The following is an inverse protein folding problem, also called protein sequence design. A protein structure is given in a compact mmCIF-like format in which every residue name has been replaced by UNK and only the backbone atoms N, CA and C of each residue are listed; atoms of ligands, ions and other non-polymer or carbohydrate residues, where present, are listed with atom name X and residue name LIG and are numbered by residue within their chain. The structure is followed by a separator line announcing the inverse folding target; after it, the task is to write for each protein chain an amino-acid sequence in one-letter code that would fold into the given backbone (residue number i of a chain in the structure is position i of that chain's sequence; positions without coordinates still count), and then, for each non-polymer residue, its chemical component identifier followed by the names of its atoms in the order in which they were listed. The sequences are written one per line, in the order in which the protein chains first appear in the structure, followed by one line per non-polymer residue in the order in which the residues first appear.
data_IF_317547513126
#
_entry.id   IF_317547513126
#
_cell.length_a   1.000
_cell.length_b   1.000
_cell.length_c   1.000
_cell.angle_alpha   90.00
_cell.angle_beta   90.00
_cell.angle_gamma   90.00
#
_symmetry.space_group_name_H-M   'P 1'
#
loop_
_entity.id
_entity.type
_entity.pdbx_description
1 polymer ?
#
# COMPACT_ATOMS: atom_id res chain seq x y z
N UNK A 1 -19.97 8.51 -23.85
CA UNK A 1 -18.64 8.75 -23.24
C UNK A 1 -19.53 10.54 -22.80
N UNK A 2 -19.16 11.00 -21.49
CA UNK A 2 -20.33 12.56 -21.51
C UNK A 2 -19.26 12.95 -21.07
N UNK A 3 -19.20 14.53 -21.68
CA UNK A 3 -18.28 15.65 -21.12
C UNK A 3 -19.20 16.22 -20.20
N UNK A 4 -18.21 16.71 -19.03
CA UNK A 4 -18.66 17.67 -18.11
C UNK A 4 -17.78 18.91 -18.32
N UNK A 5 -17.82 20.18 -18.09
CA UNK A 5 -16.74 21.54 -18.00
C UNK A 5 -17.18 22.28 -16.85
N UNK A 6 -16.48 21.93 -15.90
CA UNK A 6 -16.37 22.88 -14.76
C UNK A 6 -16.45 24.41 -14.91
N UNK A 7 -16.76 25.25 -14.84
CA UNK A 7 -16.46 26.62 -14.81
C UNK A 7 -15.69 27.32 -13.64
N UNK A 8 -15.24 28.34 -13.68
CA UNK A 8 -15.08 28.89 -12.18
C UNK A 8 -14.45 28.11 -11.22
N UNK A 9 -13.69 26.90 -11.55
CA UNK A 9 -13.02 26.56 -10.00
C UNK A 9 -12.59 27.23 -9.79
N UNK A 10 -12.66 27.21 -8.27
CA UNK A 10 -11.33 27.73 -7.63
C UNK A 10 -10.23 27.31 -7.12
N UNK A 11 -9.00 27.74 -7.61
CA UNK A 11 -7.04 27.21 -7.95
C UNK A 11 -7.01 26.63 -6.76
N UNK A 12 -7.74 26.84 -5.43
CA UNK A 12 -7.37 25.78 -3.92
C UNK A 12 -8.09 24.48 -4.35
N UNK A 13 -9.12 24.34 -5.01
CA UNK A 13 -9.78 23.04 -5.32
C UNK A 13 -9.15 22.44 -6.37
N UNK A 14 -8.47 23.19 -7.47
CA UNK A 14 -7.46 22.88 -8.45
C UNK A 14 -6.37 22.05 -8.19
N UNK A 15 -5.92 22.67 -6.93
CA UNK A 15 -4.71 22.54 -6.51
C UNK A 15 -4.63 21.41 -5.68
N UNK A 16 -6.01 20.97 -4.68
CA UNK A 16 -6.53 19.82 -4.08
C UNK A 16 -6.78 18.35 -4.63
N UNK A 17 -7.41 18.80 -6.22
CA UNK A 17 -7.34 17.98 -6.87
C UNK A 17 -5.90 17.10 -7.88
N UNK A 18 -5.01 18.23 -7.57
CA UNK A 18 -3.79 17.69 -8.38
C UNK A 18 -3.05 17.00 -7.21
N UNK A 19 -2.86 17.33 -6.20
CA UNK A 19 -2.21 16.71 -4.89
C UNK A 19 -2.99 15.32 -4.71
N UNK A 20 -4.38 15.65 -4.68
CA UNK A 20 -4.88 13.99 -4.51
C UNK A 20 -4.90 13.32 -5.77
N UNK A 21 -4.38 13.29 -6.90
CA UNK A 21 -4.58 13.07 -7.90
C UNK A 21 -2.78 12.32 -8.18
N UNK A 22 -2.18 12.89 -7.80
CA UNK A 22 -0.81 13.16 -7.90
C UNK A 22 -0.70 11.25 -6.35
N UNK A 23 -1.50 11.95 -5.20
CA UNK A 23 -1.01 10.66 -4.55
C UNK A 23 -1.57 9.25 -4.85
N UNK A 24 -2.75 9.19 -5.40
CA UNK A 24 -3.25 7.98 -6.20
C UNK A 24 -2.89 7.28 -7.37
N UNK A 25 -2.00 8.08 -8.02
CA UNK A 25 -1.02 7.86 -9.13
C UNK A 25 -1.69 7.81 -10.45
N UNK A 26 -2.60 9.03 -10.69
CA UNK A 26 -3.39 9.24 -11.40
C UNK A 26 -3.64 10.46 -12.48
N UNK A 27 -4.09 10.56 -13.54
CA UNK A 27 -4.13 11.83 -14.10
C UNK A 27 -5.41 12.83 -13.53
N UNK A 28 -5.20 13.79 -13.19
CA UNK A 28 -6.98 14.71 -12.44
C UNK A 28 -7.80 14.40 -13.18
N UNK A 29 -7.63 14.69 -14.49
CA UNK A 29 -9.19 13.91 -15.23
C UNK A 29 -10.05 12.88 -14.66
N UNK A 30 -8.49 11.70 -14.51
CA UNK A 30 -9.21 10.51 -13.16
C UNK A 30 -9.49 10.32 -12.02
N UNK A 31 -8.88 11.20 -11.75
CA UNK A 31 -9.08 11.56 -10.25
C UNK A 31 -10.71 12.11 -9.91
N UNK A 32 -10.61 13.02 -10.91
CA UNK A 32 -12.16 14.22 -10.58
C UNK A 32 -13.36 12.99 -11.10
N UNK A 33 -13.07 12.20 -12.30
CA UNK A 33 -14.20 11.27 -12.35
C UNK A 33 -14.38 10.29 -11.52
N UNK A 34 -13.46 9.76 -11.04
CA UNK A 34 -13.75 8.53 -10.11
C UNK A 34 -13.88 9.14 -8.48
N UNK A 35 -14.15 10.36 -7.64
CA UNK A 35 -14.55 11.48 -6.64
C UNK A 35 -16.09 11.24 -7.38
N UNK A 36 -16.57 11.89 -8.91
CA UNK A 36 -17.63 12.14 -8.84
C UNK A 36 -18.29 10.73 -9.23
N UNK A 37 -17.69 9.59 -9.20
CA UNK A 37 -18.76 8.25 -9.64
C UNK A 37 -18.73 7.43 -8.25
N UNK A 38 -17.79 7.91 -7.00
CA UNK A 38 -17.89 7.92 -5.81
C UNK A 38 -19.30 8.20 -4.73
N UNK A 39 -19.13 9.97 -5.01
CA UNK A 39 -20.08 10.69 -4.51
C UNK A 39 -21.64 10.49 -5.53
N UNK A 40 -22.03 9.73 -6.61
CA UNK A 40 -23.18 9.28 -7.30
C UNK A 40 -23.07 7.75 -6.36
N UNK A 41 -22.44 6.83 -6.16
CA UNK A 41 -22.99 5.91 -5.44
C UNK A 41 -23.09 6.28 -4.03
N UNK A 42 -22.66 7.01 -3.84
CA UNK A 42 -23.07 7.35 -1.69
C UNK A 42 -21.80 6.84 -1.38
N UNK A 43 -20.91 6.29 -1.76
CA UNK A 43 -19.37 5.97 -1.19
C UNK A 43 -18.81 6.99 -0.58
N UNK A 44 -18.20 6.92 0.67
CA UNK A 44 -17.64 7.81 1.68
C UNK A 44 -16.29 8.44 0.86
N UNK A 45 -16.39 9.99 0.60
CA UNK A 45 -15.26 10.16 0.41
C UNK A 45 -14.06 10.00 0.39
N UNK A 46 -13.79 9.71 1.60
CA UNK A 46 -12.22 9.04 2.32
C UNK A 46 -11.55 8.96 0.97
N UNK A 47 -10.35 8.41 1.13
CA UNK A 47 -9.12 8.30 -0.25
C UNK A 47 -9.31 6.81 -0.56
N UNK A 48 -10.28 6.41 -1.53
CA UNK A 48 -10.37 4.88 -2.03
C UNK A 48 -9.11 4.35 -2.19
N UNK A 49 -7.67 4.85 -1.88
CA UNK A 49 -6.99 3.91 -1.49
C UNK A 49 -6.85 2.57 -0.65
N UNK A 50 -7.49 2.88 0.47
CA UNK A 50 -7.49 1.98 1.02
C UNK A 50 -8.53 1.11 1.09
N UNK A 51 -9.65 1.22 0.40
CA UNK A 51 -10.68 0.53 -0.03
C UNK A 51 -10.38 -0.27 -1.27
N UNK A 52 -9.56 0.44 -2.46
CA UNK A 52 -8.73 -0.45 -3.39
C UNK A 52 -7.54 -1.13 -3.06
N UNK A 53 -6.91 -0.88 -1.79
CA UNK A 53 -6.03 -2.13 -1.18
C UNK A 53 -6.73 -3.15 -0.58
N UNK A 54 -8.00 -2.90 -0.09
CA UNK A 54 -8.84 -3.79 0.39
C UNK A 54 -9.22 -4.67 -0.11
N UNK A 55 -9.90 -4.26 -1.75
CA UNK A 55 -10.46 -4.93 -3.05
C UNK A 55 -9.12 -5.80 -3.15
N UNK A 56 -7.94 -5.27 -3.44
CA UNK A 56 -6.78 -6.03 -4.08
C UNK A 56 -6.38 -6.86 -3.62
N UNK A 57 -6.30 -6.86 -1.95
CA UNK A 57 -5.64 -7.78 -0.92
C UNK A 57 -7.24 -8.84 -0.96
N UNK A 58 -7.94 -9.07 -1.51
CA UNK A 58 -8.57 -10.67 -1.51
C UNK A 58 -7.72 -11.38 -1.92
N UNK A 59 -7.03 -11.86 -0.34
CA UNK A 59 -5.98 -13.26 -0.67
C UNK A 59 -7.05 -13.94 -2.09
N UNK A 60 -6.23 -14.46 -3.14
CA UNK A 60 -6.71 -15.56 -4.09
C UNK A 60 -6.24 -16.81 -3.50
N UNK A 61 -5.52 -16.70 -2.41
CA UNK A 61 -4.94 -17.88 -1.45
C UNK A 61 -5.19 -17.17 -0.01
N UNK A 62 -5.70 -17.49 1.08
CA UNK A 62 -5.21 -17.07 2.39
C UNK A 62 -5.11 -18.26 3.03
N UNK A 63 -3.96 -18.75 3.64
CA UNK A 63 -4.02 -20.01 4.50
C UNK A 63 -3.99 -19.65 5.87
N UNK A 64 -4.93 -20.20 6.56
CA UNK A 64 -5.38 -19.57 7.58
C UNK A 64 -4.22 -20.07 9.07
N UNK A 65 -4.08 -19.17 10.27
CA UNK A 65 -2.37 -19.47 10.76
C UNK A 65 -2.40 -20.36 11.47
N UNK A 66 -2.90 -21.15 11.82
CA UNK A 66 -2.82 -22.59 12.34
C UNK A 66 -2.34 -23.95 10.81
N UNK A 67 -2.85 -23.61 9.77
CA UNK A 67 -2.50 -24.79 9.12
C UNK A 67 -1.03 -24.12 8.35
N UNK A 68 -0.58 -23.08 8.67
CA UNK A 68 0.71 -22.42 8.69
C UNK A 68 1.62 -22.85 9.40
N UNK A 69 1.49 -22.84 10.77
CA UNK A 69 1.77 -23.49 11.78
C UNK A 69 1.79 -24.70 11.83
N UNK A 70 1.28 -25.68 11.95
CA UNK A 70 1.00 -27.09 11.08
C UNK A 70 2.26 -27.67 10.19
N UNK A 71 2.14 -26.68 8.99
CA UNK A 71 2.99 -26.97 8.22
C UNK A 71 4.61 -26.74 8.49
N UNK A 72 4.92 -25.55 9.41
CA UNK A 72 6.19 -24.98 9.48
C UNK A 72 6.20 -26.27 10.80
N UNK A 73 5.68 -27.34 11.87
CA UNK A 73 5.94 -28.13 12.54
C UNK A 73 6.15 -29.31 11.78
N UNK A 74 5.84 -29.47 10.24
CA UNK A 74 6.07 -30.56 10.10
C UNK A 74 7.04 -30.44 8.82
N UNK A 75 7.87 -29.25 8.53
CA UNK A 75 8.84 -29.25 8.34
C UNK A 75 10.15 -29.42 8.45
N UNK A 76 11.26 -30.33 8.72
CA UNK A 76 12.37 -30.58 9.26
C UNK A 76 13.27 -29.23 9.25
N UNK A 77 14.09 -28.55 10.10
CA UNK A 77 15.05 -27.68 10.48
C UNK A 77 16.00 -27.70 8.70
N UNK A 78 15.97 -26.70 7.95
CA UNK A 78 16.64 -27.13 7.17
C UNK A 78 17.92 -27.62 7.47
N UNK A 79 19.26 -27.82 6.69
CA UNK A 79 20.77 -28.00 7.70
C UNK A 79 21.53 -27.11 7.12
N UNK A 80 21.18 -25.87 7.72
CA UNK A 80 21.98 -24.79 7.94
C UNK A 80 22.36 -24.84 9.28
N UNK A 81 23.87 -24.64 9.29
CA UNK A 81 24.65 -24.18 10.46
C UNK A 81 24.21 -22.74 10.54
N UNK A 82 23.39 -22.82 11.77
CA UNK A 82 22.62 -21.59 12.33
C UNK A 82 24.11 -20.69 12.73
N UNK A 83 25.05 -21.08 13.22
CA UNK A 83 25.83 -20.74 14.39
C UNK A 83 26.96 -20.04 12.81
N UNK A 84 27.15 -20.43 11.56
CA UNK A 84 27.84 -20.09 10.50
C UNK A 84 27.32 -19.39 9.72
N UNK A 85 25.93 -19.19 9.44
CA UNK A 85 25.20 -18.14 9.15
C UNK A 85 24.64 -16.72 9.20
N UNK A 86 24.96 -16.93 10.93
CA UNK A 86 24.88 -15.58 11.48
C UNK A 86 26.26 -14.92 11.86
N UNK A 87 27.51 -15.93 11.53
CA UNK A 87 28.55 -15.46 11.63
C UNK A 87 28.80 -14.61 10.31
N UNK A 88 28.47 -15.24 9.35
CA UNK A 88 28.05 -14.84 7.70
C UNK A 88 27.36 -13.42 8.01
N UNK A 89 26.39 -13.43 8.32
CA UNK A 89 25.17 -12.31 8.87
C UNK A 89 26.40 -11.09 9.33
N UNK A 90 26.93 -11.29 10.04
CA UNK A 90 27.61 -10.01 11.47
C UNK A 90 28.94 -10.13 10.37
N UNK A 91 29.60 -10.92 9.50
CA UNK A 91 30.60 -10.45 8.58
C UNK A 91 30.01 -9.80 7.38
N UNK A 92 28.60 -9.85 6.71
CA UNK A 92 28.50 -8.75 5.72
C UNK A 92 28.07 -7.56 6.54
N UNK A 93 29.60 -6.73 7.31
CA UNK A 93 28.99 -5.12 7.31
C UNK A 93 28.72 -4.33 6.35
N UNK A 94 28.43 -4.94 5.16
CA UNK A 94 27.21 -4.62 4.34
C UNK A 94 25.78 -4.08 4.69
N UNK A 95 25.11 -4.02 6.13
CA UNK A 95 24.17 -2.95 5.83
C UNK A 95 24.17 -1.65 6.15
N UNK A 96 24.32 -1.35 4.38
CA UNK A 96 23.95 -0.17 4.04
C UNK A 96 22.96 0.21 5.01
N UNK A 97 23.06 1.11 6.14
CA UNK A 97 22.05 1.78 6.29
C UNK A 97 20.74 1.99 6.79
N UNK A 98 20.05 0.63 7.03
CA UNK A 98 18.65 0.07 6.11
C UNK A 98 17.81 0.92 7.87
N UNK A 99 17.63 1.98 6.75
CA UNK A 99 17.21 2.98 7.61
C UNK A 99 15.37 2.53 7.48
N UNK A 100 14.87 1.69 8.38
CA UNK A 100 13.36 1.38 8.42
C UNK A 100 12.42 2.08 7.82
N UNK A 101 11.91 2.80 6.81
CA UNK A 101 10.97 3.17 6.38
C UNK A 101 9.71 3.92 7.41
N UNK A 102 9.67 3.17 7.85
CA UNK A 102 8.46 3.15 8.63
C UNK A 102 8.66 3.76 10.40
N UNK A 103 9.96 3.72 10.61
CA UNK A 103 10.62 4.49 11.89
C UNK A 103 10.32 6.16 11.49
N UNK A 104 10.27 6.68 10.23
CA UNK A 104 9.71 7.85 10.51
C UNK A 104 8.75 8.54 11.13
N UNK A 105 7.39 7.81 11.52
CA UNK A 105 5.97 7.64 12.08
C UNK A 105 6.27 7.98 13.72
N UNK A 106 7.19 7.02 14.15
CA UNK A 106 6.82 6.95 15.90
C UNK A 106 7.17 8.33 16.02
N UNK A 107 7.25 8.70 16.07
CA UNK A 107 7.82 10.18 16.93
C UNK A 107 6.60 11.09 16.94
N UNK A 108 5.16 11.26 17.09
CA UNK A 108 4.85 12.55 17.61
C UNK A 108 3.70 12.50 18.34
#
# INVERSE_FOLDING_TARGET
MATVTIRNLSDEVVAALKERARRNSRSMEAEAREALMRVAKGEDLTSGAEEHLAARIRPRWSVPANELMARIAQSPPPPVDAEAWLADIRADDDAEDFRDPWDRHAAS
#
